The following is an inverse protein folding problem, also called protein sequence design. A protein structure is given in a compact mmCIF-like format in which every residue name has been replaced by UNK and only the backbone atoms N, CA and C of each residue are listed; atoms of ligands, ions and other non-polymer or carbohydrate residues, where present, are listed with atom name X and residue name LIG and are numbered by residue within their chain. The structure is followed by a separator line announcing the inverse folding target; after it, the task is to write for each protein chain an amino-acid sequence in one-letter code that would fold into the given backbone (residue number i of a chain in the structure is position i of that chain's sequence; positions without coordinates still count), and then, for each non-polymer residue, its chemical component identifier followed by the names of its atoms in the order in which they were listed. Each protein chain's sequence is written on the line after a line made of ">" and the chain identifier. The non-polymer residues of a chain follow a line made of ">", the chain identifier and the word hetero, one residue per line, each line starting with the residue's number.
data_IF_105827642014
#
_entry.id   IF_105827642014
#
_cell.length_a   1.000
_cell.length_b   1.000
_cell.length_c   1.000
_cell.angle_alpha   90.00
_cell.angle_beta   90.00
_cell.angle_gamma   90.00
#
_symmetry.space_group_name_H-M   'P 1'
#
loop_
_entity.id
_entity.type
_entity.pdbx_description
1 polymer ?
#
# COMPACT_ATOMS: atom_id res chain seq x y z
N UNK A 1 -49.14 37.28 74.12
CA UNK A 1 -49.21 36.87 72.84
C UNK A 1 -49.23 35.07 72.78
N UNK A 2 -50.22 34.63 71.83
CA UNK A 2 -50.85 33.37 71.79
C UNK A 2 -49.35 32.39 71.16
N UNK A 3 -49.39 31.45 71.38
CA UNK A 3 -47.92 30.61 71.15
C UNK A 3 -48.58 29.98 69.43
N UNK A 4 -49.84 30.25 69.19
CA UNK A 4 -50.18 30.01 67.80
C UNK A 4 -50.10 30.80 67.01
N UNK A 5 -49.82 32.17 67.23
CA UNK A 5 -49.70 33.60 66.59
C UNK A 5 -48.46 33.38 66.29
N UNK A 6 -47.45 33.11 66.96
CA UNK A 6 -46.02 32.99 66.22
C UNK A 6 -45.47 31.41 65.41
N UNK A 7 -46.08 30.36 65.93
CA UNK A 7 -46.41 29.88 64.60
C UNK A 7 -46.76 29.81 63.20
N UNK A 8 -48.28 30.49 63.07
CA UNK A 8 -48.72 31.36 62.29
C UNK A 8 -47.95 31.96 61.31
N UNK A 9 -46.80 32.82 62.41
CA UNK A 9 -46.38 34.11 61.51
C UNK A 9 -44.69 33.14 60.99
N UNK A 10 -44.54 32.24 61.82
CA UNK A 10 -43.28 31.81 61.62
C UNK A 10 -43.69 30.76 60.07
N UNK A 11 -44.42 30.34 60.04
CA UNK A 11 -45.30 29.35 58.98
C UNK A 11 -45.27 30.06 57.51
N UNK A 12 -45.72 31.20 57.77
CA UNK A 12 -46.06 32.28 57.04
C UNK A 12 -44.78 32.51 55.81
N UNK A 13 -43.95 33.00 57.07
CA UNK A 13 -42.62 33.69 56.46
C UNK A 13 -41.81 32.48 56.04
N UNK A 14 -42.01 31.12 56.13
CA UNK A 14 -41.35 30.02 55.75
C UNK A 14 -42.35 29.69 54.60
N UNK A 15 -43.36 29.71 54.60
CA UNK A 15 -44.01 29.33 53.00
C UNK A 15 -43.83 30.77 52.23
N UNK A 16 -43.70 32.39 52.44
CA UNK A 16 -43.35 33.05 51.21
C UNK A 16 -42.04 33.13 51.07
N UNK A 17 -40.63 33.02 51.85
CA UNK A 17 -39.44 32.47 51.71
C UNK A 17 -39.09 30.94 50.97
N UNK A 18 -39.73 30.20 50.93
CA UNK A 18 -40.22 28.80 50.22
C UNK A 18 -40.48 28.54 48.48
N UNK A 19 -41.60 29.39 48.96
CA UNK A 19 -42.01 29.89 47.55
C UNK A 19 -40.75 29.92 46.44
N UNK A 20 -39.80 31.47 46.92
CA UNK A 20 -39.25 31.85 46.64
C UNK A 20 -38.21 31.07 45.72
N UNK A 21 -37.94 30.19 47.12
CA UNK A 21 -36.38 29.20 47.28
C UNK A 21 -37.00 27.72 45.68
N UNK A 22 -37.96 27.85 45.53
CA UNK A 22 -38.42 26.73 44.85
C UNK A 22 -38.13 27.13 43.01
N UNK A 23 -38.77 28.28 43.51
CA UNK A 23 -38.27 29.40 41.64
C UNK A 23 -37.11 29.46 41.40
N UNK A 24 -36.20 29.94 41.96
CA UNK A 24 -35.03 29.91 41.94
C UNK A 24 -34.02 28.68 41.86
N UNK A 25 -34.54 27.83 42.37
CA UNK A 25 -33.85 26.67 41.78
C UNK A 25 -34.43 25.86 40.70
N UNK A 26 -35.73 25.74 40.18
CA UNK A 26 -36.81 25.46 39.17
C UNK A 26 -35.51 26.37 37.70
N UNK A 27 -35.71 27.42 38.34
CA UNK A 27 -34.81 28.85 37.26
C UNK A 27 -33.43 27.63 37.11
N UNK A 28 -32.89 28.13 37.93
CA UNK A 28 -31.60 27.60 37.86
C UNK A 28 -30.89 26.03 37.33
N UNK A 29 -31.90 25.13 37.55
CA UNK A 29 -31.80 23.91 37.11
C UNK A 29 -32.08 24.41 35.72
N UNK A 30 -33.14 24.64 34.84
CA UNK A 30 -33.62 25.25 33.83
C UNK A 30 -31.76 25.76 32.71
N UNK A 31 -31.62 27.18 33.74
CA UNK A 31 -30.17 27.54 33.21
C UNK A 31 -29.53 26.49 32.78
N UNK A 32 -28.87 26.06 33.97
CA UNK A 32 -28.14 24.70 34.46
C UNK A 32 -27.84 23.48 33.20
N UNK A 33 -29.77 23.20 32.79
CA UNK A 33 -29.26 22.46 31.41
C UNK A 33 -29.56 22.94 29.99
N UNK A 34 -29.79 24.55 29.76
CA UNK A 34 -29.19 24.90 29.06
C UNK A 34 -27.95 25.39 28.46
N UNK A 35 -27.63 25.76 29.39
CA UNK A 35 -25.60 25.51 29.45
C UNK A 35 -25.13 24.25 29.05
N UNK A 36 -25.72 23.20 30.07
CA UNK A 36 -25.51 21.76 29.41
C UNK A 36 -25.35 21.47 28.10
N UNK A 37 -26.79 21.64 27.54
CA UNK A 37 -26.94 21.23 26.06
C UNK A 37 -26.27 21.97 25.07
N UNK A 38 -26.14 23.28 25.69
CA UNK A 38 -25.16 24.16 24.34
C UNK A 38 -23.95 23.61 24.24
N UNK A 39 -22.90 23.52 25.72
CA UNK A 39 -22.09 23.05 25.59
C UNK A 39 -21.83 21.75 25.23
N UNK A 40 -22.31 20.93 25.34
CA UNK A 40 -23.06 19.00 24.58
C UNK A 40 -22.79 19.16 22.90
N UNK A 41 -23.27 20.37 22.82
CA UNK A 41 -23.91 20.53 20.74
C UNK A 41 -22.58 21.10 20.56
N UNK A 42 -21.82 22.06 21.14
CA UNK A 42 -20.62 22.64 20.79
C UNK A 42 -19.32 21.47 20.41
N UNK A 43 -19.52 20.70 21.70
CA UNK A 43 -18.29 19.61 21.70
C UNK A 43 -18.90 18.56 20.71
N UNK A 44 -20.19 18.37 20.79
CA UNK A 44 -20.38 17.33 19.65
C UNK A 44 -19.90 17.54 18.16
N UNK A 45 -20.23 18.94 18.10
CA UNK A 45 -20.08 19.46 16.49
C UNK A 45 -18.74 19.57 16.55
N UNK A 46 -17.48 19.93 17.68
CA UNK A 46 -16.17 19.84 17.05
C UNK A 46 -15.63 18.36 17.67
N UNK A 47 -16.17 17.47 18.12
CA UNK A 47 -15.94 15.59 17.52
C UNK A 47 -16.10 15.63 16.61
N UNK A 48 -17.33 15.53 16.03
CA UNK A 48 -17.71 15.29 14.41
C UNK A 48 -16.92 15.93 13.61
N UNK A 49 -16.48 17.09 13.48
CA UNK A 49 -15.50 17.82 13.02
C UNK A 49 -14.03 17.08 12.69
N UNK A 50 -13.86 16.45 13.94
CA UNK A 50 -12.12 16.32 14.30
C UNK A 50 -12.41 14.69 13.88
N UNK A 51 -13.60 13.96 13.81
CA UNK A 51 -13.82 12.92 13.06
C UNK A 51 -13.77 13.02 11.80
N UNK A 52 -14.05 13.76 11.20
CA UNK A 52 -14.42 13.94 9.39
C UNK A 52 -13.17 14.33 9.17
N UNK A 53 -11.92 15.01 9.69
CA UNK A 53 -10.70 15.59 9.38
C UNK A 53 -10.09 14.15 9.49
N UNK A 54 -9.87 13.43 10.39
CA UNK A 54 -9.67 12.06 10.65
C UNK A 54 -9.82 11.25 9.41
N UNK A 55 -11.23 10.95 9.35
CA UNK A 55 -11.64 9.98 8.04
C UNK A 55 -11.08 10.54 6.94
N UNK A 56 -10.89 12.01 6.55
CA UNK A 56 -10.29 12.17 5.36
C UNK A 56 -8.72 11.92 4.93
N UNK A 57 -8.12 12.15 6.12
CA UNK A 57 -6.59 11.66 6.32
C UNK A 57 -6.73 10.25 6.27
N UNK A 58 -6.93 9.47 6.80
CA UNK A 58 -7.20 7.92 6.61
C UNK A 58 -7.47 7.40 4.85
N UNK A 59 -8.46 8.60 4.11
CA UNK A 59 -9.13 8.05 2.66
C UNK A 59 -7.66 8.18 2.09
N UNK A 60 -7.09 9.66 2.27
CA UNK A 60 -6.01 10.09 1.51
C UNK A 60 -4.96 8.92 1.84
N UNK A 61 -4.72 8.78 2.82
CA UNK A 61 -3.16 7.99 3.30
C UNK A 61 -3.80 6.46 2.86
N UNK A 62 -5.06 5.74 2.81
CA UNK A 62 -5.21 4.56 2.12
C UNK A 62 -5.18 4.73 0.79
N UNK A 63 -5.48 5.77 -0.31
CA UNK A 63 -5.54 5.79 -1.43
C UNK A 63 -4.33 6.33 -2.11
N UNK A 64 -3.20 7.05 -1.56
CA UNK A 64 -1.78 6.60 -1.33
C UNK A 64 -0.93 5.55 -1.20
N UNK A 65 -1.39 4.84 -0.18
CA UNK A 65 -0.70 3.41 -0.51
C UNK A 65 -1.09 2.30 -1.05
N UNK A 66 -2.86 2.31 -1.29
CA UNK A 66 -3.17 1.80 -2.59
C UNK A 66 -2.31 1.62 -4.14
N UNK A 67 -2.46 3.03 -4.55
CA UNK A 67 -1.51 3.56 -5.29
C UNK A 67 0.16 2.92 -5.37
N UNK A 68 0.45 3.19 -4.58
CA UNK A 68 2.04 2.44 -4.18
C UNK A 68 1.84 1.05 -4.41
N UNK A 69 1.29 0.68 -3.91
CA UNK A 69 0.96 -1.10 -4.13
C UNK A 69 1.26 -1.36 -5.13
N UNK A 70 -0.53 -0.77 -5.95
CA UNK A 70 -0.15 -0.79 -7.71
C UNK A 70 0.82 -0.84 -8.39
N UNK A 71 1.43 0.04 -8.18
CA UNK A 71 3.46 0.64 -8.89
C UNK A 71 4.23 -0.34 -8.69
N UNK A 72 4.13 -0.20 -7.11
CA UNK A 72 5.52 -1.88 -7.16
C UNK A 72 4.98 -3.55 -7.38
N UNK A 73 3.35 -3.34 -7.86
CA UNK A 73 2.93 -5.03 -8.40
C UNK A 73 3.40 -4.64 -9.93
N UNK A 74 3.01 -3.44 -10.56
CA UNK A 74 3.18 -3.13 -12.25
C UNK A 74 4.65 -2.70 -12.20
N UNK A 75 5.61 -3.09 -11.48
CA UNK A 75 7.64 -3.26 -11.17
C UNK A 75 7.13 -4.55 -11.56
N UNK A 76 6.65 -5.12 -10.41
CA UNK A 76 7.12 -6.80 -10.60
C UNK A 76 6.66 -7.57 -11.65
N UNK A 77 5.62 -6.97 -11.70
CA UNK A 77 5.09 -7.91 -13.38
C UNK A 77 5.86 -7.63 -14.50
N UNK A 78 6.37 -6.57 -14.69
CA UNK A 78 6.98 -5.95 -15.66
C UNK A 78 8.88 -6.92 -15.62
N UNK A 79 9.55 -7.06 -14.35
CA UNK A 79 10.50 -7.95 -14.00
C UNK A 79 10.37 -8.91 -14.26
N UNK A 80 9.41 -9.54 -13.94
CA UNK A 80 8.87 -11.35 -14.04
C UNK A 80 8.42 -11.40 -15.71
N UNK A 81 8.29 -10.58 -16.98
CA UNK A 81 8.15 -10.84 -17.83
C UNK A 81 9.36 -10.94 -18.68
N UNK A 82 10.26 -10.27 -18.16
CA UNK A 82 11.70 -10.14 -18.91
C UNK A 82 12.02 -11.21 -18.38
N UNK A 83 12.03 -11.47 -17.16
CA UNK A 83 12.74 -13.10 -16.12
C UNK A 83 11.91 -14.53 -17.13
N UNK A 84 10.84 -13.83 -17.56
CA UNK A 84 10.05 -15.21 -18.43
C UNK A 84 10.42 -15.20 -19.71
N UNK A 85 10.79 -14.36 -20.14
CA UNK A 85 11.88 -14.37 -21.94
C UNK A 85 13.23 -14.72 -21.46
N UNK A 86 13.79 -14.23 -20.44
CA UNK A 86 15.18 -15.12 -19.93
C UNK A 86 14.73 -16.92 -19.85
N UNK A 87 14.10 -16.93 -19.09
CA UNK A 87 13.95 -18.81 -18.58
C UNK A 87 13.39 -19.67 -20.09
N UNK A 88 12.67 -18.82 -20.87
CA UNK A 88 12.28 -19.76 -22.21
C UNK A 88 13.57 -19.45 -23.15
N UNK A 89 14.11 -18.82 -23.25
CA UNK A 89 15.48 -18.18 -24.01
C UNK A 89 16.58 -19.02 -23.52
N UNK A 90 16.38 -19.81 -21.71
CA UNK A 90 17.75 -20.61 -21.63
C UNK A 90 17.18 -22.00 -21.49
N UNK A 91 16.18 -22.47 -21.42
CA UNK A 91 16.09 -23.79 -21.57
C UNK A 91 15.80 -24.29 -23.26
N UNK A 92 15.31 -23.38 -24.48
CA UNK A 92 15.37 -23.57 -25.79
C UNK A 92 16.78 -23.90 -26.28
N UNK A 93 16.40 -24.93 -27.29
CA UNK A 93 17.70 -25.24 -28.30
C UNK A 93 17.99 -23.69 -28.98
N UNK A 94 19.05 -24.15 -29.89
CA UNK A 94 19.47 -23.35 -30.82
C UNK A 94 18.27 -22.68 -31.55
N UNK A 95 17.33 -24.25 -32.33
CA UNK A 95 16.20 -24.05 -32.77
C UNK A 95 15.16 -24.45 -32.40
N UNK A 96 14.02 -24.21 -32.81
CA UNK A 96 12.75 -24.91 -32.21
C UNK A 96 11.96 -25.26 -34.01
N UNK A 97 11.40 -26.47 -33.66
CA UNK A 97 10.75 -26.66 -34.94
C UNK A 97 9.10 -26.86 -34.47
N UNK A 98 8.46 -25.91 -35.19
CA UNK A 98 6.96 -26.06 -35.05
C UNK A 98 6.10 -27.30 -35.54
N UNK A 99 4.54 -27.31 -34.98
CA UNK A 99 4.29 -28.25 -35.57
C UNK A 99 4.11 -28.40 -37.37
N UNK A 100 4.33 -27.48 -37.85
CA UNK A 100 4.56 -27.24 -39.33
C UNK A 100 5.41 -26.83 -40.24
N UNK A 101 6.51 -27.35 -39.51
CA UNK A 101 7.70 -27.77 -39.65
C UNK A 101 9.02 -26.78 -40.21
N UNK A 102 8.14 -25.39 -39.73
CA UNK A 102 8.82 -23.79 -39.32
C UNK A 102 9.99 -24.31 -38.81
N UNK A 103 11.10 -23.89 -38.98
CA UNK A 103 12.19 -23.70 -37.82
C UNK A 103 12.78 -22.40 -37.87
N UNK A 104 11.97 -22.27 -36.19
CA UNK A 104 12.41 -20.77 -35.77
C UNK A 104 13.77 -20.60 -34.74
N UNK A 105 14.42 -19.56 -35.21
CA UNK A 105 16.00 -19.17 -34.70
C UNK A 105 15.35 -18.60 -33.03
N UNK A 106 15.57 -19.66 -32.59
CA UNK A 106 15.22 -19.14 -30.95
C UNK A 106 15.98 -18.15 -30.33
N UNK A 107 17.16 -17.24 -31.11
CA UNK A 107 17.83 -16.31 -30.55
C UNK A 107 17.08 -15.47 -31.37
N UNK A 108 17.02 -15.08 -32.61
CA UNK A 108 15.85 -13.82 -32.81
C UNK A 108 14.68 -13.75 -32.34
N UNK A 109 13.88 -14.87 -31.93
CA UNK A 109 12.20 -14.81 -31.30
C UNK A 109 12.62 -14.10 -29.85
N UNK A 110 13.72 -14.38 -29.41
CA UNK A 110 14.13 -13.30 -28.38
C UNK A 110 13.93 -12.34 -28.26
N UNK A 111 15.19 -11.79 -29.42
CA UNK A 111 15.68 -10.81 -29.41
C UNK A 111 13.87 -9.55 -29.99
N UNK A 112 13.50 -10.55 -30.61
CA UNK A 112 11.64 -9.79 -30.80
C UNK A 112 11.13 -9.04 -29.86
N UNK A 113 11.19 -10.37 -29.25
CA UNK A 113 10.41 -10.44 -28.03
C UNK A 113 10.74 -9.09 -26.80
N UNK A 114 12.10 -9.33 -26.54
CA UNK A 114 13.13 -8.01 -25.84
C UNK A 114 12.83 -6.87 -26.54
N UNK A 115 12.54 -6.63 -27.83
CA UNK A 115 12.79 -5.29 -28.46
C UNK A 115 11.03 -4.99 -28.06
N UNK A 116 9.81 -5.84 -27.96
CA UNK A 116 8.56 -5.24 -27.61
C UNK A 116 9.08 -4.88 -26.54
N UNK A 117 9.15 -6.03 -25.27
CA UNK A 117 9.35 -5.60 -23.73
C UNK A 117 10.36 -4.10 -23.72
N UNK A 118 11.15 -3.80 -24.46
CA UNK A 118 12.08 -2.67 -24.30
C UNK A 118 11.43 -1.28 -24.68
N UNK A 119 10.13 -1.57 -25.51
CA UNK A 119 9.39 -0.08 -25.94
C UNK A 119 8.54 0.23 -24.75
N UNK A 120 7.82 -0.93 -24.02
CA UNK A 120 7.30 -1.07 -23.16
C UNK A 120 7.91 -0.74 -21.79
N UNK A 121 9.35 -0.99 -21.78
CA UNK A 121 10.29 -0.79 -20.30
C UNK A 121 10.29 0.60 -20.39
N UNK A 122 10.68 1.57 -21.55
CA UNK A 122 11.16 2.62 -21.59
C UNK A 122 9.70 3.49 -21.22
N UNK A 123 8.61 3.62 -21.37
CA UNK A 123 7.70 4.20 -20.78
C UNK A 123 7.62 4.12 -19.22
N UNK A 124 7.89 3.10 -18.78
CA UNK A 124 7.75 2.63 -16.82
C UNK A 124 8.80 3.06 -16.06
N UNK A 125 9.92 3.34 -17.12
CA UNK A 125 11.68 3.70 -16.47
C UNK A 125 11.28 4.30 -15.39
N UNK A 126 11.12 5.47 -15.50
CA UNK A 126 11.24 6.56 -14.67
C UNK A 126 10.64 6.47 -13.34
N UNK A 127 9.60 5.99 -13.29
CA UNK A 127 8.58 5.38 -12.47
C UNK A 127 9.11 4.39 -11.26
N UNK A 128 9.82 3.57 -11.98
CA UNK A 128 10.25 2.50 -11.16
C UNK A 128 11.63 2.44 -10.41
N UNK A 129 12.45 3.58 -11.14
CA UNK A 129 13.75 3.87 -9.86
C UNK A 129 13.05 4.94 -8.78
N UNK A 130 12.09 5.16 -8.38
CA UNK A 130 11.11 6.15 -7.38
C UNK A 130 10.72 5.94 -6.41
N UNK A 131 10.35 4.32 -6.99
CA UNK A 131 9.12 3.38 -6.43
C UNK A 131 9.64 2.55 -5.52
N UNK A 132 10.73 1.73 -5.78
CA UNK A 132 11.23 0.92 -4.61
C UNK A 132 12.32 1.48 -3.48
N UNK A 133 11.95 0.56 -2.63
CA UNK A 133 12.92 1.01 -1.17
C UNK A 133 14.26 0.56 -1.89
N UNK A 134 15.27 1.39 -1.23
CA UNK A 134 16.88 1.80 -1.44
C UNK A 134 17.26 0.05 -1.30
N UNK A 135 16.86 -1.01 -0.25
CA UNK A 135 17.27 -2.52 -0.20
C UNK A 135 16.92 -2.98 -1.38
N UNK A 136 15.52 -2.80 -2.44
CA UNK A 136 15.46 -3.52 -3.30
C UNK A 136 15.77 -2.75 -4.86
N UNK A 137 16.42 -1.48 -4.77
CA UNK A 137 16.57 -0.68 -5.78
C UNK A 137 18.03 -1.48 -6.37
N UNK A 138 18.60 -2.11 -5.06
CA UNK A 138 20.33 -2.33 -5.29
C UNK A 138 20.23 -3.62 -5.77
N UNK A 139 18.94 -4.73 -5.53
CA UNK A 139 19.18 -5.84 -5.72
C UNK A 139 18.08 -5.92 -7.59
N UNK A 140 17.45 -4.69 -7.77
CA UNK A 140 17.26 -4.35 -9.33
C UNK A 140 18.44 -4.27 -10.28
N UNK A 141 19.19 -3.13 -9.60
CA UNK A 141 20.30 -2.82 -10.34
C UNK A 141 21.29 -4.12 -10.84
N UNK A 142 21.07 -5.14 -9.50
CA UNK A 142 22.12 -6.32 -9.90
C UNK A 142 21.18 -7.04 -10.99
N UNK A 143 20.05 -6.85 -10.88
CA UNK A 143 18.89 -7.92 -11.78
C UNK A 143 19.18 -7.12 -13.37
N UNK A 144 19.49 -5.78 -13.86
CA UNK A 144 19.75 -5.14 -15.03
C UNK A 144 21.15 -5.70 -15.07
N UNK A 145 21.52 -5.61 -14.58
CA UNK A 145 23.22 -6.00 -15.51
C UNK A 145 23.64 -7.70 -15.33
N UNK A 146 22.39 -8.35 -14.75
CA UNK A 146 22.23 -9.86 -15.01
C UNK A 146 21.59 -10.24 -16.55
N UNK A 147 20.51 -9.65 -16.76
CA UNK A 147 19.74 -9.15 -17.27
C UNK A 147 20.43 -9.01 -18.77
N UNK A 148 21.50 -7.97 -18.94
CA UNK A 148 22.50 -7.82 -19.57
C UNK A 148 23.58 -8.62 -20.15
N UNK A 149 23.98 -9.15 -19.21
CA UNK A 149 24.63 -10.41 -19.25
C UNK A 149 24.05 -11.53 -19.96
N UNK A 150 22.74 -11.96 -19.57
CA UNK A 150 21.70 -13.01 -20.43
C UNK A 150 22.07 -12.75 -21.87
N UNK A 151 21.41 -11.60 -22.10
CA UNK A 151 21.39 -11.07 -23.39
C UNK A 151 22.43 -11.02 -24.32
N UNK A 152 23.76 -11.03 -23.46
CA UNK A 152 24.95 -10.94 -24.57
C UNK A 152 25.10 -12.82 -24.58
N UNK A 153 25.08 -13.61 -23.60
CA UNK A 153 25.11 -14.98 -23.62
C UNK A 153 24.02 -15.68 -24.24
N UNK A 154 22.81 -15.06 -24.61
CA UNK A 154 22.30 -15.54 -25.71
C UNK A 154 22.50 -15.29 -27.31
N UNK A 155 23.32 -13.86 -27.30
CA UNK A 155 23.78 -13.46 -28.47
C UNK A 155 25.08 -13.81 -29.18
N UNK A 156 25.69 -14.24 -28.10
CA UNK A 156 26.94 -15.52 -28.24
C UNK A 156 26.72 -16.85 -28.49
N UNK A 157 25.75 -17.35 -28.32
CA UNK A 157 25.01 -18.57 -28.18
C UNK A 157 25.43 -19.62 -29.53
N UNK A 158 25.68 -20.79 -29.69
CA UNK A 158 26.12 -21.16 -30.34
C UNK A 158 26.00 -23.28 -30.16
N UNK A 159 25.55 -23.60 -31.12
CA UNK A 159 24.92 -25.12 -30.90
C UNK A 159 26.62 -25.78 -30.46
N UNK A 160 27.81 -25.51 -30.64
CA UNK A 160 28.79 -25.80 -30.47
C UNK A 160 29.08 -25.81 -29.11
N UNK A 161 28.72 -24.94 -28.34
CA UNK A 161 29.12 -24.50 -27.14
C UNK A 161 28.91 -25.63 -25.71
N UNK A 162 30.47 -25.70 -25.04
CA UNK A 162 30.09 -26.93 -23.72
C UNK A 162 28.97 -26.61 -22.95
N UNK A 163 28.33 -28.01 -22.59
CA UNK A 163 27.16 -27.88 -21.47
C UNK A 163 28.57 -27.91 -19.91
N UNK A 164 28.12 -27.50 -19.00
CA UNK A 164 26.58 -26.14 -19.27
C UNK A 164 26.99 -25.28 -20.04
N UNK A 165 25.74 -24.73 -20.67
CA UNK A 165 25.76 -23.51 -21.63
C UNK A 165 25.71 -22.33 -21.12
N UNK A 166 26.77 -21.05 -21.30
CA UNK A 166 26.56 -20.20 -20.59
C UNK A 166 25.82 -19.68 -20.26
N UNK A 167 24.45 -19.36 -21.33
CA UNK A 167 23.38 -18.88 -20.92
C UNK A 167 22.20 -19.71 -19.52
N UNK A 168 22.66 -21.20 -19.39
CA UNK A 168 21.80 -21.42 -18.63
C UNK A 168 22.54 -21.19 -17.25
N UNK A 169 23.92 -21.31 -16.86
CA UNK A 169 24.59 -20.55 -15.83
C UNK A 169 24.14 -19.13 -15.53
N UNK A 170 24.33 -18.21 -16.25
CA UNK A 170 23.60 -16.72 -15.90
C UNK A 170 22.36 -16.47 -15.68
N UNK A 171 21.48 -17.47 -15.96
CA UNK A 171 19.97 -17.72 -15.91
C UNK A 171 19.77 -18.03 -14.52
N UNK A 172 20.47 -19.12 -13.72
CA UNK A 172 20.39 -19.62 -12.69
C UNK A 172 20.53 -18.28 -11.17
N UNK A 173 22.01 -17.73 -12.36
CA UNK A 173 22.58 -16.40 -10.98
C UNK A 173 20.87 -15.00 -11.16
N UNK A 174 20.81 -15.09 -12.05
CA UNK A 174 19.52 -14.36 -12.55
C UNK A 174 18.11 -14.99 -11.81
N UNK A 175 17.85 -16.48 -11.78
CA UNK A 175 16.81 -16.82 -10.21
C UNK A 175 17.48 -16.40 -9.03
N UNK A 176 18.20 -16.60 -8.74
CA UNK A 176 18.73 -15.85 -7.46
C UNK A 176 18.29 -14.76 -6.82
N UNK A 177 18.76 -13.92 -7.92
CA UNK A 177 18.42 -12.38 -7.88
C UNK A 177 16.89 -12.07 -7.75
N UNK A 178 16.00 -12.74 -8.61
CA UNK A 178 14.29 -13.13 -8.53
C UNK A 178 13.96 -13.38 -7.40
N UNK A 179 14.63 -14.38 -6.66
CA UNK A 179 14.37 -14.92 -5.08
C UNK A 179 14.44 -13.97 -4.08
N UNK A 180 15.57 -13.22 -4.20
CA UNK A 180 16.00 -12.24 -3.47
C UNK A 180 14.81 -10.88 -3.41
N UNK A 181 14.88 -10.42 -4.83
CA UNK A 181 13.77 -9.67 -5.01
C UNK A 181 12.26 -9.73 -4.79
N UNK A 182 11.76 -11.14 -4.84
CA UNK A 182 10.23 -11.34 -4.16
C UNK A 182 10.71 -11.55 -2.36
N UNK A 183 11.49 -11.96 -1.98
CA UNK A 183 11.24 -11.87 -0.17
C UNK A 183 11.32 -10.83 0.02
N UNK A 184 12.85 -9.45 -0.58
CA UNK A 184 12.19 -8.52 -0.28
C UNK A 184 11.36 -7.86 -0.04
N UNK A 185 10.36 -8.27 -1.75
CA UNK A 185 9.28 -7.33 -1.86
C UNK A 185 8.32 -7.66 -1.01
N UNK A 186 8.16 -8.95 -0.50
CA UNK A 186 7.07 -9.80 0.62
C UNK A 186 7.87 -8.99 1.86
N UNK A 187 8.74 -8.88 2.15
CA UNK A 187 9.04 -8.37 3.60
C UNK A 187 8.51 -7.22 3.69
N UNK A 188 8.74 -5.89 2.34
CA UNK A 188 8.51 -4.57 2.55
C UNK A 188 6.61 -4.68 2.54
N UNK A 189 6.42 -5.52 1.91
CA UNK A 189 4.82 -5.55 2.16
C UNK A 189 3.83 -5.78 3.46
N UNK A 190 4.58 -6.25 4.33
CA UNK A 190 4.43 -6.94 5.29
C UNK A 190 2.84 -8.02 5.24
N UNK A 191 3.01 -9.16 4.35
CA UNK A 191 2.18 -10.00 4.02
C UNK A 191 2.53 -11.10 5.21
N UNK A 192 3.67 -11.35 5.52
CA UNK A 192 3.70 -12.32 6.47
C UNK A 192 3.57 -12.12 7.59
N UNK A 193 3.86 -10.82 8.34
CA UNK A 193 3.21 -10.26 9.93
C UNK A 193 2.10 -10.15 9.86
N UNK A 194 1.04 -10.01 9.14
CA UNK A 194 -0.96 -9.84 9.26
C UNK A 194 -1.25 -11.48 9.10
N UNK A 195 -0.36 -12.55 8.66
CA UNK A 195 -0.74 -13.53 8.69
C UNK A 195 -0.44 -14.65 10.28
N UNK A 196 0.24 -14.18 10.84
CA UNK A 196 0.53 -14.79 12.60
C UNK A 196 -0.48 -14.37 13.81
#
# INVERSE_FOLDING_TARGET
>A
MAFDDIIKISTLIISTFGGGAVIIIALSSWLTNLWAKRILQSEKAKIDSQLEGIRHEFGITKSSYEHHLDLILGYYASFYNHYRLCQMAASADAHRELPDGEIVYTRDDFFEKLGDFLKDWANKEGRIRLLLPAKLLKVHEEAVGKFNEFKRAVYDFTTAEPVPRKKEVVFRELDDIKVRLENGLRDFLRTESLLK
#
